data_IF_378860251163
#
_entry.id   IF_378860251163
#
_cell.length_a   1.000
_cell.length_b   1.000
_cell.length_c   1.000
_cell.angle_alpha   90.00
_cell.angle_beta   90.00
_cell.angle_gamma   90.00
#
_symmetry.space_group_name_H-M   'P 1'
#
loop_
_entity.id
_entity.type
_entity.pdbx_description
1 polymer ?
#
# COMPACT_ATOMS: atom_id res chain seq x y z
N UNK A 1 9.98 -6.54 20.95
CA UNK A 1 10.77 -6.18 19.37
C UNK A 1 10.96 -6.75 18.56
N UNK A 2 11.55 -8.49 18.55
CA UNK A 2 11.82 -9.39 17.65
C UNK A 2 10.80 -10.10 17.02
N UNK A 3 9.71 -10.33 17.45
CA UNK A 3 8.46 -11.40 16.94
C UNK A 3 8.30 -9.97 15.64
N UNK A 4 7.87 -8.21 16.16
CA UNK A 4 7.31 -7.73 15.21
C UNK A 4 8.42 -7.66 13.65
N UNK A 5 9.87 -7.56 13.95
CA UNK A 5 11.03 -7.17 12.91
C UNK A 5 10.54 -8.69 12.12
N UNK A 6 10.95 -9.99 12.30
CA UNK A 6 11.06 -11.09 11.78
C UNK A 6 9.74 -10.82 11.35
N UNK A 7 8.19 -10.75 11.66
CA UNK A 7 6.97 -10.52 10.90
C UNK A 7 7.16 -9.61 9.38
N UNK A 8 7.49 -8.21 9.86
CA UNK A 8 7.83 -7.50 8.33
C UNK A 8 8.78 -8.11 7.34
N UNK A 9 9.84 -9.47 7.62
CA UNK A 9 10.79 -9.28 7.24
C UNK A 9 10.06 -10.95 6.32
N UNK A 10 9.35 -11.77 6.64
CA UNK A 10 8.86 -12.57 6.15
C UNK A 10 7.50 -12.01 5.09
N UNK A 11 6.65 -11.32 5.66
CA UNK A 11 5.74 -10.29 4.52
C UNK A 11 6.75 -9.56 3.76
N UNK A 12 7.71 -9.10 3.58
CA UNK A 12 8.38 -7.98 2.66
C UNK A 12 8.86 -9.39 1.89
N UNK A 13 9.56 -10.65 2.48
CA UNK A 13 10.12 -11.44 1.44
C UNK A 13 8.87 -12.21 0.87
N UNK A 14 8.02 -12.73 1.26
CA UNK A 14 6.45 -13.06 0.66
C UNK A 14 6.17 -12.24 -0.58
N UNK A 15 5.89 -10.85 -0.46
CA UNK A 15 5.70 -10.14 -1.22
C UNK A 15 6.73 -9.94 -2.54
N UNK A 16 8.12 -9.56 -2.20
CA UNK A 16 9.07 -9.18 -3.16
C UNK A 16 9.06 -10.90 -4.08
N UNK A 17 8.93 -11.72 -3.44
CA UNK A 17 8.84 -13.22 -3.89
C UNK A 17 7.77 -13.54 -5.29
N UNK A 18 6.43 -12.58 -5.11
CA UNK A 18 5.27 -12.47 -5.50
C UNK A 18 5.71 -11.35 -6.69
N UNK A 19 6.39 -10.63 -6.62
CA UNK A 19 6.71 -9.42 -7.60
C UNK A 19 8.25 -9.31 -8.24
N UNK A 20 8.89 -8.20 -8.21
CA UNK A 20 10.31 -8.02 -9.02
C UNK A 20 11.09 -9.04 -8.25
N UNK A 21 11.31 -9.48 -7.25
CA UNK A 21 12.18 -10.11 -6.23
C UNK A 21 13.10 -9.12 -5.70
N UNK A 22 12.59 -7.60 -5.63
CA UNK A 22 13.66 -6.31 -4.86
C UNK A 22 12.75 -5.91 -3.78
N UNK A 23 13.77 -6.13 -2.79
CA UNK A 23 13.57 -5.13 -1.00
C UNK A 23 14.31 -4.24 -0.86
N UNK A 24 14.19 -2.49 -0.97
CA UNK A 24 14.90 -1.65 -0.34
C UNK A 24 14.26 -1.62 1.39
N UNK A 25 15.15 -1.61 2.03
CA UNK A 25 15.37 -1.65 3.81
C UNK A 25 15.04 -0.38 4.17
N UNK A 26 15.03 0.74 4.40
CA UNK A 26 15.02 1.76 4.97
C UNK A 26 15.06 1.98 6.26
N UNK A 27 16.12 3.08 6.24
CA UNK A 27 16.43 2.80 7.76
C UNK A 27 17.65 4.22 8.19
N UNK A 28 17.76 4.59 9.34
CA UNK A 28 18.72 6.09 9.54
C UNK A 28 20.04 5.37 10.36
N UNK A 29 20.49 4.34 9.90
CA UNK A 29 21.89 4.00 10.59
C UNK A 29 23.32 4.66 10.69
N UNK A 30 23.26 5.59 9.85
CA UNK A 30 24.25 6.71 10.07
C UNK A 30 24.17 7.93 11.52
N UNK A 31 22.33 7.56 11.62
CA UNK A 31 22.13 8.38 13.16
C UNK A 31 22.16 7.70 14.33
N UNK A 32 21.37 6.48 14.15
CA UNK A 32 20.53 5.60 15.16
C UNK A 32 21.01 4.20 15.73
N UNK A 33 21.23 3.62 16.48
CA UNK A 33 21.89 2.73 16.71
C UNK A 33 20.89 1.93 16.94
N UNK A 34 19.98 1.94 17.14
CA UNK A 34 18.26 0.84 16.52
C UNK A 34 18.38 0.75 15.17
N UNK A 35 18.60 1.61 14.24
CA UNK A 35 18.66 1.58 12.68
C UNK A 35 19.73 0.56 12.27
N UNK A 36 21.08 0.25 13.26
CA UNK A 36 21.86 0.18 12.85
C UNK A 36 21.70 -1.81 13.44
N UNK A 37 21.42 -1.44 14.40
CA UNK A 37 20.52 -3.12 14.77
C UNK A 37 19.37 -4.15 13.69
N UNK A 38 18.55 -3.05 13.18
CA UNK A 38 17.87 -3.34 12.00
C UNK A 38 18.52 -3.71 10.98
N UNK A 39 19.35 -2.92 10.38
CA UNK A 39 19.97 -3.46 9.20
C UNK A 39 20.92 -4.83 9.29
N UNK A 40 21.12 -5.27 10.20
CA UNK A 40 22.03 -5.85 10.52
C UNK A 40 21.05 -7.34 10.70
N UNK A 41 20.05 -7.14 11.21
CA UNK A 41 19.19 -8.21 11.43
C UNK A 41 18.43 -8.34 10.01
N UNK A 42 17.94 -7.25 9.81
CA UNK A 42 17.45 -7.58 8.10
C UNK A 42 18.85 -8.38 6.96
N UNK A 43 19.61 -7.84 6.73
CA UNK A 43 20.67 -8.45 6.17
C UNK A 43 20.71 -9.66 6.46
N UNK A 44 21.06 -10.50 7.66
CA UNK A 44 21.30 -11.72 8.41
C UNK A 44 19.77 -12.84 7.73
N UNK A 45 18.84 -11.83 7.98
CA UNK A 45 17.38 -12.74 8.11
C UNK A 45 17.28 -13.33 6.04
N UNK A 46 17.16 -11.89 5.60
CA UNK A 46 17.16 -12.00 4.04
C UNK A 46 17.89 -12.23 3.54
N UNK A 47 19.35 -12.54 3.91
CA UNK A 47 20.13 -13.90 3.04
C UNK A 47 20.29 -15.40 3.35
N UNK A 48 20.06 -15.56 4.55
CA UNK A 48 19.42 -16.86 4.98
C UNK A 48 17.87 -17.36 4.58
N UNK A 49 17.09 -16.18 4.42
CA UNK A 49 15.71 -17.10 4.05
C UNK A 49 14.93 -16.76 3.17
N UNK A 50 15.88 -15.67 2.09
CA UNK A 50 15.33 -15.25 0.68
C UNK A 50 16.50 -15.09 0.22
N UNK A 51 17.37 -16.06 -0.14
CA UNK A 51 18.65 -15.44 -1.04
C UNK A 51 18.07 -15.09 -2.79
N UNK A 52 16.76 -15.56 -3.18
CA UNK A 52 16.97 -15.09 -4.06
C UNK A 52 15.97 -13.50 -4.64
N UNK A 53 16.14 -13.42 -3.21
CA UNK A 53 15.54 -11.99 -3.33
C UNK A 53 16.21 -10.60 -3.18
N UNK A 54 16.68 -9.52 -4.02
CA UNK A 54 17.60 -8.50 -3.75
C UNK A 54 17.66 -7.45 -3.06
N UNK A 55 18.10 -7.31 -1.81
CA UNK A 55 18.30 -6.68 -0.69
C UNK A 55 19.20 -5.14 -1.31
N UNK A 56 18.38 -3.85 -0.91
CA UNK A 56 19.23 -2.64 -0.81
C UNK A 56 18.86 -2.36 0.21
N UNK A 57 19.92 -1.68 0.60
CA UNK A 57 19.47 -0.22 2.37
C UNK A 57 19.71 0.97 1.87
N UNK A 58 18.64 1.48 2.09
CA UNK A 58 18.53 3.21 1.74
C UNK A 58 18.57 4.10 3.14
N UNK A 59 19.00 4.98 3.37
CA UNK A 59 19.15 6.03 4.52
C UNK A 59 17.53 6.44 4.05
N UNK A 60 16.81 6.77 4.82
CA UNK A 60 15.36 7.24 5.18
C UNK A 60 15.07 8.47 4.31
N UNK A 61 16.01 10.02 4.31
CA UNK A 61 16.17 10.66 3.70
C UNK A 61 16.46 10.92 2.33
N UNK A 62 17.30 9.81 1.88
CA UNK A 62 17.14 9.24 0.34
C UNK A 62 15.81 8.67 -0.17
N UNK A 63 15.26 7.88 0.80
CA UNK A 63 14.20 7.42 -0.35
C UNK A 63 12.97 8.26 -0.38
N UNK A 64 13.03 9.26 0.90
CA UNK A 64 11.83 10.10 0.67
C UNK A 64 11.96 11.21 -1.10
N UNK A 65 13.37 11.42 -1.34
CA UNK A 65 13.96 12.08 -1.97
C UNK A 65 13.40 10.71 -3.85
N UNK A 66 14.14 10.03 -3.24
CA UNK A 66 13.76 8.42 -4.61
C UNK A 66 12.62 8.17 -4.90
N UNK A 67 11.26 8.63 -3.57
CA UNK A 67 9.72 8.07 -3.77
C UNK A 67 9.56 9.23 -5.09
N UNK A 68 9.38 10.37 -4.65
CA UNK A 68 9.52 11.28 -5.33
C UNK A 68 9.97 11.71 -7.06
N UNK A 69 10.84 10.90 -7.12
CA UNK A 69 11.83 11.16 -8.24
C UNK A 69 11.82 10.10 -9.53
N UNK A 70 11.82 8.73 -8.60
CA UNK A 70 11.66 7.60 -9.16
C UNK A 70 10.95 6.11 -8.47
N UNK A 71 9.71 6.71 -8.34
CA UNK A 71 8.81 5.85 -7.77
C UNK A 71 8.93 4.40 -8.49
N UNK A 72 9.08 4.27 -9.32
CA UNK A 72 8.59 3.20 -10.23
C UNK A 72 10.07 1.81 -10.17
N UNK A 73 10.73 2.40 -9.05
CA UNK A 73 12.50 1.87 -8.98
C UNK A 73 12.44 1.01 -7.77
N UNK A 74 11.18 1.19 -7.07
CA UNK A 74 10.91 0.56 -5.68
C UNK A 74 10.03 -0.56 -6.28
N UNK A 75 10.33 -1.83 -5.58
CA UNK A 75 9.18 -2.46 -5.55
C UNK A 75 8.52 -2.98 -3.67
N UNK A 76 9.06 -3.30 -3.30
CA UNK A 76 9.03 -3.62 -1.88
C UNK A 76 9.93 -2.96 -0.75
N UNK A 77 9.23 -1.80 -0.18
CA UNK A 77 9.96 -1.22 1.08
C UNK A 77 9.59 -1.69 2.54
N UNK A 78 10.45 -1.89 3.37
CA UNK A 78 10.61 -2.56 4.38
C UNK A 78 11.06 -1.41 5.28
N UNK A 79 10.25 -1.27 6.44
CA UNK A 79 10.77 -0.03 7.32
C UNK A 79 10.58 -0.24 8.74
N UNK A 80 11.07 0.39 9.96
CA UNK A 80 10.31 0.63 10.93
C UNK A 80 9.01 1.17 10.85
N UNK A 81 8.21 0.93 12.02
CA UNK A 81 7.12 1.69 12.05
C UNK A 81 6.81 3.01 11.71
N UNK A 82 8.11 4.56 12.16
CA UNK A 82 7.60 5.56 12.38
C UNK A 82 8.03 6.29 11.05
N UNK A 83 9.08 5.43 10.25
CA UNK A 83 9.56 5.78 9.11
C UNK A 83 8.67 5.49 7.50
N UNK A 84 7.70 4.29 8.09
CA UNK A 84 7.03 3.70 7.21
C UNK A 84 5.92 4.70 7.10
N UNK A 85 5.43 4.89 7.89
CA UNK A 85 3.81 5.92 8.24
C UNK A 85 4.27 7.03 7.33
N UNK A 86 5.81 8.03 7.62
CA UNK A 86 6.01 8.89 7.34
C UNK A 86 6.03 8.75 5.47
N UNK A 87 7.03 7.44 5.17
CA UNK A 87 7.08 7.07 3.53
C UNK A 87 5.95 7.32 2.82
N UNK A 88 4.86 6.28 3.31
CA UNK A 88 3.68 5.64 3.26
C UNK A 88 2.59 7.17 3.02
N UNK A 89 2.87 7.90 3.85
CA UNK A 89 1.90 9.41 3.36
C UNK A 89 2.20 9.86 2.10
N UNK A 90 3.71 10.37 2.02
CA UNK A 90 4.26 10.69 1.03
C UNK A 90 4.13 9.79 -0.22
N UNK A 91 3.91 8.91 -0.42
CA UNK A 91 3.90 7.76 -1.79
C UNK A 91 2.35 8.17 -1.93
N UNK A 92 1.23 8.31 -1.07
CA UNK A 92 0.04 8.43 -1.27
C UNK A 92 -0.19 9.59 -2.27
N UNK A 93 0.44 10.69 -2.10
CA UNK A 93 0.83 11.57 -2.62
C UNK A 93 0.80 11.15 -4.50
N UNK A 94 1.38 10.50 -4.65
CA UNK A 94 2.39 9.74 -5.99
C UNK A 94 0.69 9.17 -6.81
N UNK A 95 -0.38 8.44 -6.05
CA UNK A 95 -1.06 8.39 -6.21
C UNK A 95 -2.52 9.27 -6.25
N UNK A 96 -2.22 10.38 -6.02
CA UNK A 96 -3.14 11.70 -6.43
C UNK A 96 -3.94 12.14 -4.88
N UNK A 97 -4.48 10.70 -3.93
CA UNK A 97 -4.98 10.65 -3.09
C UNK A 97 -4.83 10.31 -2.34
N UNK A 98 -5.05 10.01 -0.68
CA UNK A 98 -4.93 9.01 0.73
C UNK A 98 -6.36 8.18 0.09
N UNK A 99 -7.63 8.76 -0.44
CA UNK A 99 -8.92 7.87 -0.90
C UNK A 99 -8.69 7.38 -1.46
N UNK A 100 -7.47 6.24 -2.32
CA UNK A 100 -7.17 5.51 -3.25
C UNK A 100 -6.86 3.99 -2.64
N UNK A 101 -5.84 4.59 -1.36
CA UNK A 101 -4.65 3.54 -0.48
C UNK A 101 -5.62 2.66 0.14
N UNK A 102 -5.78 1.70 -0.09
CA UNK A 102 -5.79 0.71 1.48
C UNK A 102 -4.58 0.33 2.57
N UNK A 103 -4.78 0.00 3.58
CA UNK A 103 -3.98 -0.87 4.96
C UNK A 103 -4.42 -2.15 5.26
N UNK A 104 -3.59 -2.89 5.50
CA UNK A 104 -3.50 -3.87 5.81
C UNK A 104 -2.30 -3.94 7.59
N UNK A 105 -3.11 -3.88 8.34
CA UNK A 105 -2.29 -5.37 10.10
C UNK A 105 -2.31 -6.32 10.02
N UNK A 106 -1.60 -7.27 9.32
CA UNK A 106 -1.52 -8.57 9.33
C UNK A 106 -1.15 -9.10 11.03
N UNK A 107 -2.22 -9.70 11.77
CA UNK A 107 -2.01 -10.77 12.66
C UNK A 107 -1.34 -12.53 12.15
N UNK A 108 -0.99 -13.01 13.53
CA UNK A 108 -0.98 -14.19 13.20
C UNK A 108 -1.88 -15.24 12.46
N UNK A 109 -1.08 -15.97 11.28
CA UNK A 109 -2.57 -16.68 10.48
C UNK A 109 -2.94 -15.79 9.75
N UNK A 110 -4.89 -15.87 9.43
CA UNK A 110 -5.77 -15.44 8.52
C UNK A 110 -6.56 -14.05 8.99
N UNK A 111 -5.79 -13.57 10.17
CA UNK A 111 -6.50 -12.54 11.27
C UNK A 111 -5.82 -11.35 10.70
N UNK A 112 -6.54 -10.31 10.23
CA UNK A 112 -6.08 -8.35 9.88
C UNK A 112 -7.23 -7.94 10.11
N UNK A 113 -6.57 -6.42 10.42
CA UNK A 113 -7.07 -5.72 10.20
C UNK A 113 -7.29 -4.48 8.39
N UNK A 114 -8.14 -4.60 7.71
CA UNK A 114 -8.22 -4.16 6.69
C UNK A 114 -9.30 -2.86 6.80
N UNK A 115 -8.33 -1.92 6.19
CA UNK A 115 -9.04 -0.31 6.20
C UNK A 115 -8.30 0.59 5.61
N UNK A 116 -9.00 1.75 5.05
CA UNK A 116 -7.91 2.60 4.06
C UNK A 116 -7.34 3.48 5.05
N UNK A 117 -6.08 3.98 4.71
CA UNK A 117 -5.25 4.77 5.51
C UNK A 117 -5.55 5.97 5.55
N UNK A 118 -6.35 6.84 5.17
CA UNK A 118 -6.94 8.40 5.38
C UNK A 118 -7.80 8.09 7.19
N UNK A 119 -8.33 9.13 7.69
CA UNK A 119 -8.81 9.14 8.90
C UNK A 119 -10.47 9.07 8.71
N UNK A 120 -11.33 9.73 9.89
CA UNK A 120 -13.08 9.64 9.47
C UNK A 120 -13.20 11.09 8.86
N UNK A 121 -12.44 11.77 8.23
CA UNK A 121 -12.77 13.60 7.24
C UNK A 121 -14.24 14.02 8.09
N UNK A 122 -14.09 14.55 9.39
CA UNK A 122 -15.30 14.61 10.13
C UNK A 122 -16.00 16.11 9.39
N UNK A 123 -15.07 16.63 8.70
CA UNK A 123 -15.83 17.86 7.61
C UNK A 123 -16.38 17.83 6.42
N UNK A 124 -16.09 16.05 6.08
CA UNK A 124 -17.05 15.75 4.80
C UNK A 124 -18.12 14.53 4.79
N UNK A 125 -18.06 14.21 6.09
CA UNK A 125 -19.45 13.30 7.03
C UNK A 125 -20.84 13.97 6.37
N UNK A 126 -21.46 12.98 5.92
CA UNK A 126 -22.73 12.62 5.35
C UNK A 126 -22.71 13.45 4.04
N UNK A 127 -21.70 14.33 3.20
CA UNK A 127 -21.58 15.36 2.22
C UNK A 127 -21.55 14.08 0.68
N UNK A 128 -21.81 12.83 0.45
CA UNK A 128 -21.37 12.02 -0.33
C UNK A 128 -20.33 12.16 -1.40
N UNK A 129 -19.98 12.68 -0.78
CA UNK A 129 -18.04 13.15 -1.68
C UNK A 129 -16.81 12.52 -1.36
N UNK A 130 -17.21 11.61 -0.39
CA UNK A 130 -15.75 11.04 -0.48
C UNK A 130 -15.57 9.94 -1.05
N UNK A 131 -14.30 9.64 -1.46
CA UNK A 131 -13.46 8.44 -2.52
C UNK A 131 -13.29 7.36 -1.47
N UNK A 132 -14.20 6.32 -2.26
CA UNK A 132 -14.81 4.98 -1.56
C UNK A 132 -13.28 4.15 -1.88
N UNK A 133 -12.67 4.12 -2.81
CA UNK A 133 -11.89 3.57 -3.52
C UNK A 133 -10.96 2.75 -2.36
N UNK A 134 -10.38 3.59 -1.32
CA UNK A 134 -9.39 2.94 0.06
C UNK A 134 -10.02 1.90 0.56
N UNK A 135 -11.85 2.05 0.69
CA UNK A 135 -12.52 1.58 1.52
C UNK A 135 -12.75 -0.64 0.21
N UNK A 136 -12.81 -0.27 -0.92
CA UNK A 136 -13.38 -1.25 -1.87
C UNK A 136 -11.51 -1.85 -2.03
N UNK A 137 -10.66 -1.51 -2.28
CA UNK A 137 -9.37 -1.70 -1.97
C UNK A 137 -8.67 -2.64 -1.22
N UNK A 138 -9.48 -2.15 0.35
CA UNK A 138 -9.38 -3.36 1.65
C UNK A 138 -9.91 -3.99 1.74
N UNK A 139 -11.57 -4.00 0.84
CA UNK A 139 -11.85 -5.35 0.69
C UNK A 139 -11.55 -6.25 0.28
N UNK A 140 -10.31 -6.16 -1.26
CA UNK A 140 -9.77 -6.86 -1.99
C UNK A 140 -8.17 -7.31 -1.20
N UNK A 141 -7.66 -6.38 -0.32
CA UNK A 141 -6.74 -6.89 0.94
C UNK A 141 -6.93 -8.26 2.23
N UNK A 142 -8.13 -7.58 2.42
CA UNK A 142 -9.42 -8.98 3.32
C UNK A 142 -9.53 -10.13 2.29
N UNK A 143 -9.97 -10.25 1.18
CA UNK A 143 -9.67 -11.65 0.23
C UNK A 143 -8.60 -12.04 -0.03
N UNK A 144 -7.61 -11.62 0.20
CA UNK A 144 -6.67 -12.09 -0.26
C UNK A 144 -5.70 -12.36 0.93
N UNK A 145 -5.84 -11.78 1.87
CA UNK A 145 -4.73 -12.26 3.15
C UNK A 145 -5.75 -12.64 4.22
N UNK A 146 -6.88 -12.87 4.19
CA UNK A 146 -7.59 -13.44 5.11
C UNK A 146 -7.88 -14.56 4.66
N UNK A 147 -9.01 -14.47 3.47
CA UNK A 147 -9.86 -15.21 3.03
C UNK A 147 -9.24 -16.53 2.09
N UNK A 148 -7.91 -16.04 1.25
CA UNK A 148 -6.90 -16.83 0.24
C UNK A 148 -7.72 -16.83 -0.62
N UNK A 149 -8.55 -15.69 -1.41
CA UNK A 149 -9.61 -15.39 -2.75
C UNK A 149 -8.83 -14.68 -3.36
N UNK A 150 -7.34 -15.33 -3.74
CA UNK A 150 -6.66 -14.33 -4.87
C UNK A 150 -7.58 -13.84 -6.27
N UNK A 151 -8.25 -14.52 -6.86
CA UNK A 151 -9.03 -14.21 -8.17
C UNK A 151 -10.16 -13.26 -7.71
N UNK A 152 -10.52 -12.93 -6.63
CA UNK A 152 -11.60 -12.34 -6.01
C UNK A 152 -11.36 -11.00 -5.81
N UNK A 153 -10.02 -10.93 -5.21
CA UNK A 153 -9.15 -9.78 -4.86
C UNK A 153 -8.87 -8.95 -6.41
N UNK A 154 -8.41 -9.58 -7.30
CA UNK A 154 -7.24 -9.24 -8.47
C UNK A 154 -9.00 -8.79 -9.35
N UNK A 155 -10.05 -9.36 -8.90
CA UNK A 155 -10.82 -8.96 -9.55
C UNK A 155 -11.35 -7.31 -9.42
N UNK A 156 -11.91 -7.17 -8.39
CA UNK A 156 -11.92 -5.92 -7.21
C UNK A 156 -11.22 -4.56 -7.88
N UNK A 157 -9.65 -5.38 -7.70
CA UNK A 157 -8.69 -4.66 -7.87
C UNK A 157 -8.77 -4.07 -9.77
N UNK A 158 -8.84 -5.22 -10.47
CA UNK A 158 -8.93 -4.81 -12.03
C UNK A 158 -10.34 -3.63 -12.29
N UNK A 159 -11.10 -3.92 -11.45
CA UNK A 159 -12.58 -3.59 -11.50
C UNK A 159 -12.50 -1.87 -11.57
N UNK A 160 -11.44 -1.76 -10.25
CA UNK A 160 -11.30 -0.20 -10.22
C UNK A 160 -10.02 0.29 -10.71
N UNK A 161 -9.67 -0.19 -11.42
CA UNK A 161 -8.66 0.30 -12.66
C UNK A 161 -9.28 0.64 -13.65
N UNK A 162 -10.48 -0.21 -14.16
CA UNK A 162 -11.09 -0.15 -15.24
C UNK A 162 -12.15 1.29 -15.13
N UNK A 163 -12.74 1.43 -13.84
CA UNK A 163 -13.25 2.49 -13.56
C UNK A 163 -12.56 3.52 -14.02
N UNK A 164 -11.36 3.42 -13.22
CA UNK A 164 -10.76 5.03 -13.83
C UNK A 164 -9.37 5.04 -14.82
N UNK A 165 -9.85 4.64 -15.19
CA UNK A 165 -9.32 4.37 -16.80
C UNK A 165 -10.56 4.73 -17.80
N UNK A 166 -11.99 4.36 -17.65
CA UNK A 166 -13.16 4.76 -18.10
C UNK A 166 -13.52 6.42 -17.41
N UNK A 167 -12.81 6.74 -16.67
CA UNK A 167 -12.92 8.41 -16.25
C UNK A 167 -13.21 8.54 -15.04
N UNK A 168 -14.03 7.70 -14.60
CA UNK A 168 -14.35 7.88 -13.12
C UNK A 168 -13.32 8.86 -12.28
N UNK A 169 -14.19 9.55 -11.96
CA UNK A 169 -13.23 10.36 -10.75
C UNK A 169 -13.88 11.63 -9.34
N UNK A 170 -13.44 11.37 -8.25
CA UNK A 170 -14.37 11.59 -6.97
C UNK A 170 -13.34 13.32 -7.13
N UNK A 171 -14.09 13.75 -6.70
CA UNK A 171 -13.24 15.51 -5.67
C UNK A 171 -12.01 15.33 -5.59
N UNK A 172 -11.30 14.52 -4.92
CA UNK A 172 -9.90 14.36 -4.95
C UNK A 172 -8.89 14.37 -5.81
N UNK A 173 -9.42 13.52 -7.12
CA UNK A 173 -8.92 13.03 -7.96
C UNK A 173 -9.11 13.76 -9.56
N UNK A 174 -10.35 14.38 -9.27
CA UNK A 174 -11.29 15.15 -10.51
C UNK A 174 -10.11 15.91 -11.08
N UNK A 175 -9.50 16.31 -12.45
CA UNK A 175 -9.03 17.46 -12.80
C UNK A 175 -9.82 18.86 -12.58
N UNK A 176 -8.99 20.10 -12.40
CA UNK A 176 -9.72 21.03 -11.58
C UNK A 176 -10.99 21.62 -12.95
N UNK A 177 -11.99 21.45 -12.58
CA UNK A 177 -12.77 22.48 -13.82
C UNK A 177 -13.72 21.45 -13.93
N UNK A 178 -13.63 19.83 -13.97
CA UNK A 178 -14.16 19.34 -14.53
C UNK A 178 -15.29 18.70 -13.47
N UNK A 179 -16.34 17.79 -13.95
CA UNK A 179 -17.05 17.31 -12.56
C UNK A 179 -16.99 15.87 -11.99
N UNK A 180 -16.66 15.90 -10.72
CA UNK A 180 -16.46 15.19 -9.83
C UNK A 180 -17.38 14.35 -9.65
N UNK A 181 -17.33 12.84 -9.11
CA UNK A 181 -18.37 11.60 -8.71
C UNK A 181 -18.39 11.98 -7.56
N UNK A 182 -19.68 11.66 -7.32
CA UNK A 182 -19.96 11.62 -5.87
C UNK A 182 -19.79 10.21 -5.20
N UNK A 183 -19.56 9.08 -4.07
CA UNK A 183 -19.21 8.16 -3.61
C UNK A 183 -19.69 7.08 -4.07
N UNK A 184 -21.17 7.67 -4.05
CA UNK A 184 -22.15 6.62 -4.71
C UNK A 184 -21.94 6.15 -6.21
N UNK A 185 -21.96 7.51 -6.93
CA UNK A 185 -21.35 7.28 -8.83
C UNK A 185 -20.13 6.34 -8.71
N UNK A 186 -18.95 7.17 -7.81
CA UNK A 186 -18.15 5.82 -8.22
C UNK A 186 -18.23 4.29 -7.49
N UNK A 187 -18.96 4.27 -6.25
CA UNK A 187 -19.15 2.76 -6.00
C UNK A 187 -19.93 1.87 -7.03
N UNK A 188 -20.68 2.44 -7.71
CA UNK A 188 -21.58 1.97 -8.77
C UNK A 188 -20.49 1.78 -10.26
N UNK A 189 -19.89 2.55 -10.58
CA UNK A 189 -18.56 2.69 -11.59
C UNK A 189 -17.95 1.42 -11.22
N UNK A 190 -17.56 0.82 -10.32
CA UNK A 190 -16.78 -0.02 -10.33
C UNK A 190 -17.35 -1.41 -9.98
N UNK A 191 -18.44 -1.36 -9.63
CA UNK A 191 -19.63 -2.42 -9.58
C UNK A 191 -19.55 -3.00 -11.22
N UNK A 192 -20.40 -2.07 -12.24
CA UNK A 192 -20.48 -2.18 -13.28
C UNK A 192 -18.95 -2.88 -14.15
N UNK A 193 -17.85 -2.18 -13.89
CA UNK A 193 -16.71 -2.45 -14.64
C UNK A 193 -16.17 -3.94 -13.49
N UNK A 194 -16.72 -4.14 -12.60
CA UNK A 194 -16.64 -6.26 -11.96
C UNK A 194 -17.75 -7.07 -12.64
N UNK A 195 -18.59 -6.53 -13.02
CA UNK A 195 -19.75 -7.17 -13.85
C UNK A 195 -19.04 -7.23 -15.17
N UNK A 196 -18.55 -6.18 -15.66
CA UNK A 196 -18.27 -6.72 -17.11
C UNK A 196 -17.19 -7.52 -17.34
N UNK A 197 -16.39 -7.62 -16.49
CA UNK A 197 -14.68 -8.96 -16.43
C UNK A 197 -15.77 -9.77 -15.96
N UNK A 198 -16.77 -10.45 -15.76
CA UNK A 198 -17.16 -11.99 -15.34
C UNK A 198 -18.39 -12.41 -15.79
#
# INVERSE_FOLDING_TARGET
GGLSVRRALDDAGALARARRRHVTSIDKSNVLETSRLWRAVVERLMSAEFPEVTLEHMLVDAAAMHLIRRPRDFDVLLTENMFGDILSDEASMLAGSLGILPSASLGDGQRGLFEPIHGSAPDITGRGIANPLGTILSAALLLRHSLGLETEARAIEQAVSSALDAGARTADIVARGARAMTTGEMGTAVIEALRAAG
#
